data_IF_128233132861
#
_entry.id   IF_128233132861
#
_cell.length_a   1.000
_cell.length_b   1.000
_cell.length_c   1.000
_cell.angle_alpha   90.00
_cell.angle_beta   90.00
_cell.angle_gamma   90.00
#
_symmetry.space_group_name_H-M   'P 1'
#
loop_
_entity.id
_entity.type
_entity.pdbx_description
1 polymer ?
#
# COMPACT_ATOMS: atom_id res chain seq x y z
N UNK A 1 -24.14 28.68 -2.02
CA UNK A 1 -24.47 29.26 -0.58
C UNK A 1 -24.44 28.44 0.23
N UNK A 2 -25.38 27.00 0.38
CA UNK A 2 -25.57 26.26 1.49
C UNK A 2 -24.80 25.31 1.14
N UNK A 3 -23.93 25.05 0.29
CA UNK A 3 -22.67 24.21 0.79
C UNK A 3 -21.76 25.18 0.53
N UNK A 4 -20.94 26.15 0.52
CA UNK A 4 -19.71 26.93 1.12
C UNK A 4 -20.23 27.10 2.55
N UNK A 5 -21.65 27.54 3.11
CA UNK A 5 -21.77 27.42 4.61
C UNK A 5 -21.44 25.98 5.18
N UNK A 6 -21.83 24.84 5.05
CA UNK A 6 -21.57 23.45 5.52
C UNK A 6 -20.09 23.39 5.38
N UNK A 7 -19.45 23.96 4.27
CA UNK A 7 -17.75 23.92 4.59
C UNK A 7 -17.13 24.69 5.30
N UNK A 8 -17.70 26.13 5.55
CA UNK A 8 -17.24 26.89 6.33
C UNK A 8 -17.26 26.44 7.65
N UNK A 9 -18.95 25.86 8.45
CA UNK A 9 -19.23 25.24 9.40
C UNK A 9 -18.38 23.83 9.84
N UNK A 10 -18.44 23.54 9.05
CA UNK A 10 -17.15 22.13 9.03
C UNK A 10 -15.74 22.77 9.67
N UNK A 11 -14.86 23.65 8.71
CA UNK A 11 -13.69 24.13 8.90
C UNK A 11 -13.49 24.96 10.18
N UNK A 12 -14.43 25.20 10.98
CA UNK A 12 -14.61 26.09 11.83
C UNK A 12 -14.31 24.94 13.11
N UNK A 13 -15.13 23.95 12.90
CA UNK A 13 -15.70 22.60 14.15
C UNK A 13 -13.99 22.18 14.10
N UNK A 14 -13.24 21.86 12.75
CA UNK A 14 -11.91 20.76 12.79
C UNK A 14 -11.26 22.15 13.41
N UNK A 15 -11.00 23.33 13.08
CA UNK A 15 -10.03 24.08 13.95
C UNK A 15 -10.07 24.05 15.44
N UNK A 16 -11.61 24.00 15.97
CA UNK A 16 -11.91 23.82 17.24
C UNK A 16 -11.75 22.78 18.16
N UNK A 17 -11.88 21.49 17.06
CA UNK A 17 -10.92 20.61 18.01
C UNK A 17 -9.51 20.16 17.77
N UNK A 18 -8.91 20.84 16.89
CA UNK A 18 -7.25 20.75 16.85
C UNK A 18 -6.83 21.69 18.14
N UNK A 19 -8.10 22.86 18.13
CA UNK A 19 -7.62 23.60 19.21
C UNK A 19 -7.34 23.44 20.42
N UNK A 20 -8.23 22.81 20.85
CA UNK A 20 -8.43 21.61 21.88
C UNK A 20 -7.52 20.85 22.03
N UNK A 21 -6.85 19.63 21.53
CA UNK A 21 -6.14 18.69 21.32
C UNK A 21 -4.81 19.02 21.61
N UNK A 22 -4.36 20.69 20.39
CA UNK A 22 -3.22 21.06 20.56
C UNK A 22 -3.35 21.89 21.37
N UNK A 23 -3.62 22.32 22.48
CA UNK A 23 -3.85 22.94 23.96
C UNK A 23 -3.55 21.69 25.00
N UNK A 24 -4.03 20.74 24.98
CA UNK A 24 -4.10 19.34 25.86
C UNK A 24 -2.80 19.32 26.40
N UNK A 25 -1.80 18.80 24.75
CA UNK A 25 -0.36 18.58 24.66
C UNK A 25 0.34 19.99 24.19
N UNK A 26 0.23 21.28 24.32
CA UNK A 26 0.83 22.19 24.30
C UNK A 26 2.46 21.80 24.89
N UNK A 27 2.52 21.65 26.36
CA UNK A 27 3.90 21.43 26.70
C UNK A 27 5.04 20.74 26.01
N UNK A 28 4.50 19.61 25.53
CA UNK A 28 4.54 18.38 24.80
C UNK A 28 5.27 18.94 23.28
N UNK A 29 4.65 19.37 22.71
CA UNK A 29 4.95 20.15 21.33
C UNK A 29 5.85 21.43 21.34
N UNK A 30 5.60 22.30 22.37
CA UNK A 30 6.76 23.30 23.10
C UNK A 30 8.38 22.63 23.25
N UNK A 31 8.06 21.58 24.29
CA UNK A 31 9.60 20.32 24.27
C UNK A 31 9.89 19.85 23.03
N UNK A 32 8.88 19.12 21.97
CA UNK A 32 10.04 18.18 20.94
C UNK A 32 9.88 19.63 19.72
N UNK A 33 8.86 20.30 19.51
CA UNK A 33 8.48 21.15 17.98
C UNK A 33 9.16 22.49 18.38
N UNK A 34 9.52 23.18 19.48
CA UNK A 34 9.65 23.96 19.91
C UNK A 34 8.63 25.34 19.95
N UNK A 35 8.46 25.93 21.25
CA UNK A 35 7.45 26.87 21.26
C UNK A 35 7.26 27.63 20.34
N UNK A 36 7.93 28.43 19.31
CA UNK A 36 8.18 29.25 18.19
C UNK A 36 6.96 29.01 17.53
N UNK A 37 7.45 27.42 16.94
CA UNK A 37 6.58 26.60 15.89
C UNK A 37 5.15 26.04 16.74
N UNK A 38 5.15 25.68 17.98
CA UNK A 38 3.47 25.55 18.47
C UNK A 38 3.02 26.97 18.67
N UNK A 39 3.60 28.51 18.76
CA UNK A 39 3.14 29.55 18.60
C UNK A 39 2.69 29.49 17.30
N UNK A 40 3.19 30.09 16.53
CA UNK A 40 3.06 29.73 14.46
C UNK A 40 1.59 28.67 14.47
N UNK A 41 1.50 27.49 14.95
CA UNK A 41 0.80 26.84 14.81
C UNK A 41 -0.60 27.40 15.58
N UNK A 42 -0.87 28.03 16.91
CA UNK A 42 -1.83 28.49 17.51
C UNK A 42 -2.00 29.46 16.67
N UNK A 43 -1.30 30.18 16.66
CA UNK A 43 -1.91 31.70 15.79
C UNK A 43 -2.41 31.52 14.37
N UNK A 44 -1.75 30.51 13.32
CA UNK A 44 -2.40 29.82 12.43
C UNK A 44 -4.50 29.53 12.80
N UNK A 45 -4.07 28.76 14.20
CA UNK A 45 -5.62 28.65 14.50
C UNK A 45 -6.15 29.46 15.13
N UNK A 46 -5.69 30.84 15.10
CA UNK A 46 -6.67 31.55 15.85
C UNK A 46 -6.65 33.19 14.42
N UNK A 47 -5.95 33.02 13.20
CA UNK A 47 -6.01 34.48 12.03
C UNK A 47 -4.80 35.07 12.56
N UNK A 48 -4.21 35.96 11.82
CA UNK A 48 -4.31 36.17 10.12
C UNK A 48 -3.28 35.53 8.91
N UNK A 49 -1.89 35.84 9.31
CA UNK A 49 -0.68 35.62 8.30
C UNK A 49 -0.36 34.00 8.20
N UNK A 50 -1.08 33.55 8.05
CA UNK A 50 -1.17 31.79 7.78
C UNK A 50 0.01 31.00 7.10
N UNK A 51 -0.33 31.88 5.44
CA UNK A 51 0.30 30.56 4.40
C UNK A 51 1.90 30.71 4.48
N UNK A 52 3.15 31.47 4.14
CA UNK A 52 4.38 31.34 4.62
C UNK A 52 4.56 30.71 6.11
N UNK A 53 3.49 30.63 7.14
CA UNK A 53 3.88 30.57 8.61
C UNK A 53 3.78 28.52 8.69
N UNK A 54 2.30 28.11 7.99
CA UNK A 54 2.05 26.97 7.47
C UNK A 54 3.43 26.12 6.37
N UNK A 55 3.40 26.31 5.70
CA UNK A 55 4.51 25.92 4.68
C UNK A 55 5.96 26.07 5.62
N UNK A 56 5.79 26.97 6.27
CA UNK A 56 7.51 26.57 7.39
C UNK A 56 7.47 25.43 7.98
N UNK A 57 6.35 25.13 8.77
CA UNK A 57 5.82 24.11 9.50
C UNK A 57 5.99 22.99 9.41
N UNK A 58 5.13 22.73 7.76
CA UNK A 58 5.18 21.50 7.00
C UNK A 58 6.30 20.81 6.65
N UNK A 59 7.13 21.86 5.84
CA UNK A 59 8.68 21.42 5.74
C UNK A 59 9.63 20.88 7.29
N UNK A 60 9.13 22.03 8.07
CA UNK A 60 10.22 21.57 9.61
C UNK A 60 9.21 20.00 9.78
N UNK A 61 8.15 20.10 9.79
CA UNK A 61 7.96 18.33 10.63
C UNK A 61 8.28 17.06 9.58
N UNK A 62 7.86 17.74 7.71
CA UNK A 62 8.34 16.74 7.30
C UNK A 62 9.67 16.13 7.17
N UNK A 63 10.40 17.09 7.47
CA UNK A 63 12.24 16.61 7.81
C UNK A 63 12.52 15.96 9.26
N UNK A 64 11.56 16.56 10.10
CA UNK A 64 11.68 16.10 11.42
C UNK A 64 10.95 14.54 11.88
N UNK A 65 10.18 14.29 10.65
CA UNK A 65 9.78 12.96 10.45
C UNK A 65 10.80 11.89 9.97
N UNK A 66 11.41 12.25 8.96
CA UNK A 66 12.57 11.55 8.26
C UNK A 66 14.05 11.20 8.93
N UNK A 67 14.42 12.61 9.59
CA UNK A 67 15.62 12.32 10.69
C UNK A 67 14.94 11.26 11.97
N UNK A 68 13.88 11.27 12.36
CA UNK A 68 13.18 10.82 14.03
C UNK A 68 12.81 9.69 13.62
N UNK A 69 12.58 8.81 12.49
CA UNK A 69 12.51 7.48 11.86
C UNK A 69 12.70 6.21 12.53
N UNK A 70 13.46 6.51 13.50
CA UNK A 70 13.86 5.35 14.38
C UNK A 70 13.67 5.60 15.66
N UNK A 71 13.06 6.48 16.20
CA UNK A 71 12.52 6.77 17.81
C UNK A 71 11.06 6.61 17.41
N UNK A 72 10.36 5.97 17.94
CA UNK A 72 8.85 5.58 17.83
C UNK A 72 8.09 6.86 18.62
N UNK A 73 8.79 7.16 19.81
CA UNK A 73 8.17 8.51 20.36
C UNK A 73 8.24 9.86 19.78
N UNK A 74 9.22 10.20 19.50
CA UNK A 74 9.56 11.33 18.51
C UNK A 74 9.28 11.35 16.97
N UNK A 75 9.10 10.43 16.55
CA UNK A 75 8.25 10.15 15.06
C UNK A 75 6.69 10.15 15.32
N UNK A 76 5.88 9.82 16.43
CA UNK A 76 4.38 10.15 16.65
C UNK A 76 4.33 11.52 16.52
N UNK A 77 5.26 12.08 17.64
CA UNK A 77 4.90 13.55 17.93
C UNK A 77 5.09 14.32 16.52
N UNK A 78 6.34 14.01 15.84
CA UNK A 78 6.42 14.75 14.33
C UNK A 78 4.80 14.60 13.38
N UNK A 79 4.80 13.43 13.45
CA UNK A 79 3.68 12.65 12.35
C UNK A 79 2.39 13.42 13.06
N UNK A 80 2.00 13.47 14.67
CA UNK A 80 0.93 14.57 14.94
C UNK A 80 0.46 15.73 14.42
N UNK A 81 1.90 16.13 14.96
CA UNK A 81 2.04 17.92 14.25
C UNK A 81 2.30 17.93 13.08
N UNK A 82 2.55 17.28 11.98
CA UNK A 82 2.60 17.50 11.08
C UNK A 82 1.05 17.10 10.18
N UNK A 83 0.49 16.38 10.97
CA UNK A 83 -0.98 16.36 10.90
C UNK A 83 -2.20 17.26 11.20
N UNK A 84 -1.58 17.84 12.21
CA UNK A 84 -2.29 19.48 13.06
C UNK A 84 -1.89 20.36 11.74
N UNK A 85 -0.58 20.61 11.75
CA UNK A 85 -0.19 21.52 10.40
C UNK A 85 -1.49 21.85 9.24
N UNK A 86 -1.44 20.54 8.47
CA UNK A 86 -2.20 20.03 7.33
C UNK A 86 -3.58 20.28 7.18
N UNK A 87 -3.99 20.20 8.76
CA UNK A 87 -5.64 20.02 8.56
C UNK A 87 -6.01 21.66 8.96
N UNK A 88 -5.40 22.38 9.95
CA UNK A 88 -5.11 23.76 9.82
C UNK A 88 -5.33 24.65 8.64
N UNK A 89 -4.38 24.06 7.64
CA UNK A 89 -4.09 24.82 6.83
C UNK A 89 -4.90 24.13 5.62
N UNK A 90 -5.66 23.07 5.31
CA UNK A 90 -6.52 22.66 4.22
C UNK A 90 -8.12 23.79 4.93
N UNK A 91 -8.49 23.76 6.64
CA UNK A 91 -9.19 24.41 6.50
C UNK A 91 -9.46 25.77 6.98
N UNK A 92 -7.86 26.61 6.44
CA UNK A 92 -7.93 28.19 6.62
C UNK A 92 -7.60 28.37 5.10
N UNK A 93 -7.49 27.71 4.47
CA UNK A 93 -7.92 27.59 3.29
C UNK A 93 -9.24 27.25 2.33
N UNK A 94 -10.07 26.59 3.27
CA UNK A 94 -11.55 26.70 3.17
C UNK A 94 -12.14 27.89 3.78
N UNK A 95 -11.92 28.48 4.55
CA UNK A 95 -12.35 29.47 5.16
C UNK A 95 -12.28 30.82 4.64
N UNK A 96 -10.58 31.27 4.19
CA UNK A 96 -10.03 32.23 3.97
C UNK A 96 -9.76 32.85 2.13
N UNK A 97 -9.97 31.81 1.72
CA UNK A 97 -9.87 31.65 0.08
C UNK A 97 -10.84 32.67 -0.22
N UNK A 98 -10.47 33.65 -1.57
CA UNK A 98 -11.30 34.55 -2.50
C UNK A 98 -12.02 33.66 -3.20
N UNK A 99 -13.67 33.30 -3.24
CA UNK A 99 -14.21 32.74 -4.33
C UNK A 99 -14.18 32.61 -5.99
N UNK A 100 -13.31 33.94 -6.11
CA UNK A 100 -13.31 34.46 -7.37
C UNK A 100 -11.43 33.82 -8.20
N UNK A 101 -10.97 33.36 -6.54
CA UNK A 101 -9.50 32.90 -6.94
C UNK A 101 -9.41 31.41 -6.74
N UNK A 102 -9.98 30.80 -6.04
CA UNK A 102 -10.35 29.37 -6.34
C UNK A 102 -11.20 28.51 -7.38
N UNK A 103 -10.17 27.59 -8.47
CA UNK A 103 -10.36 26.80 -9.38
C UNK A 103 -10.30 25.18 -8.62
N UNK A 104 -10.66 24.82 -9.69
CA UNK A 104 -10.40 23.69 -9.84
C UNK A 104 -9.20 22.92 -9.24
N UNK A 105 -7.54 23.11 -9.57
CA UNK A 105 -6.67 23.06 -9.31
C UNK A 105 -6.18 22.87 -7.72
N UNK A 106 -6.73 24.25 -7.30
CA UNK A 106 -6.97 24.93 -5.97
C UNK A 106 -7.45 23.69 -5.07
N UNK A 107 -8.95 23.42 -5.32
CA UNK A 107 -9.59 22.65 -4.57
C UNK A 107 -8.81 21.26 -4.67
N UNK A 108 -8.17 20.49 -5.67
CA UNK A 108 -7.45 19.20 -5.69
C UNK A 108 -6.28 19.50 -5.30
N UNK A 109 -5.22 20.85 -4.63
CA UNK A 109 -4.28 20.59 -4.13
C UNK A 109 -4.89 21.18 -2.23
N UNK A 110 -6.02 21.42 -2.07
CA UNK A 110 -6.33 21.00 -0.68
C UNK A 110 -6.56 19.49 -0.68
N UNK A 111 -7.19 18.77 -1.32
CA UNK A 111 -7.45 17.58 -0.79
C UNK A 111 -6.22 16.85 -0.90
N UNK A 112 -5.66 16.63 -1.80
CA UNK A 112 -4.49 16.46 -2.01
C UNK A 112 -3.60 16.22 -1.04
N UNK A 113 -3.32 17.82 -0.13
CA UNK A 113 -2.91 17.98 1.15
C UNK A 113 -3.67 17.04 2.48
N UNK A 114 -4.50 17.23 2.40
CA UNK A 114 -5.53 15.96 3.12
C UNK A 114 -5.00 14.79 3.23
N UNK A 115 -4.75 14.09 1.92
CA UNK A 115 -4.72 12.81 1.49
C UNK A 115 -2.51 12.79 2.38
N UNK A 116 -1.46 13.52 2.16
CA UNK A 116 -0.97 13.58 2.48
C UNK A 116 -0.59 13.42 3.95
N UNK A 117 -1.40 13.98 4.99
CA UNK A 117 -1.98 13.77 6.30
C UNK A 117 -1.80 11.93 6.54
N UNK A 118 -2.64 11.31 5.66
CA UNK A 118 -2.97 9.93 5.89
C UNK A 118 -1.42 8.85 5.36
N UNK A 119 -1.11 9.72 4.11
CA UNK A 119 0.01 8.82 3.51
C UNK A 119 1.26 8.97 3.83
N UNK A 120 1.56 10.17 4.77
CA UNK A 120 3.43 10.51 5.13
C UNK A 120 2.78 10.24 6.88
N UNK A 121 1.88 10.86 7.53
CA UNK A 121 1.93 11.26 9.05
C UNK A 121 1.27 10.11 9.42
N UNK A 122 0.21 9.28 8.45
CA UNK A 122 -0.52 8.54 9.18
C UNK A 122 -1.60 8.50 10.38
N UNK A 123 -2.14 9.89 9.70
CA UNK A 123 -3.26 10.48 10.54
C UNK A 123 -3.35 9.94 11.96
N UNK A 124 -2.34 10.53 12.91
CA UNK A 124 -2.29 9.52 14.03
C UNK A 124 -3.15 10.63 15.31
N UNK A 125 -3.99 9.89 16.18
CA UNK A 125 -4.59 11.35 17.04
C UNK A 125 -6.03 10.24 17.02
N UNK A 126 -7.11 10.71 17.98
CA UNK A 126 -8.21 9.50 17.55
C UNK A 126 -9.47 10.67 17.15
N UNK A 127 -9.67 10.51 16.38
CA UNK A 127 -10.82 10.70 15.16
C UNK A 127 -10.02 11.70 14.50
N UNK A 128 -8.55 11.88 14.18
CA UNK A 128 -8.16 12.59 12.93
C UNK A 128 -8.07 12.09 11.83
N UNK A 129 -8.22 10.98 11.52
CA UNK A 129 -8.63 10.00 10.40
C UNK A 129 -9.64 10.30 9.57
N UNK A 130 -11.03 10.61 10.55
CA UNK A 130 -12.38 10.35 10.37
C UNK A 130 -12.57 12.20 10.00
N UNK A 131 -11.78 13.24 10.78
CA UNK A 131 -12.09 14.59 10.22
C UNK A 131 -11.24 14.61 8.80
N UNK A 132 -9.95 13.89 8.65
CA UNK A 132 -9.35 14.04 6.89
C UNK A 132 -9.78 13.57 6.05
N UNK A 133 -11.18 12.48 6.21
CA UNK A 133 -11.79 11.61 5.17
C UNK A 133 -13.09 12.21 5.46
N UNK A 134 -13.53 12.89 6.33
CA UNK A 134 -15.18 14.13 6.15
C UNK A 134 -14.73 15.25 5.75
N UNK A 135 -13.70 15.59 5.61
CA UNK A 135 -13.21 16.99 4.74
C UNK A 135 -12.96 17.07 3.62
N UNK A 136 -12.82 15.96 3.41
CA UNK A 136 -12.06 15.41 1.86
C UNK A 136 -13.52 15.30 1.06
N UNK A 137 -14.15 14.58 1.77
CA UNK A 137 -16.23 13.90 1.15
C UNK A 137 -16.94 15.21 1.19
N UNK A 138 -16.68 16.13 1.81
CA UNK A 138 -17.30 17.33 1.73
C UNK A 138 -16.73 18.04 0.72
N UNK A 139 -15.58 18.63 0.75
CA UNK A 139 -14.39 19.48 -0.40
C UNK A 139 -15.18 19.14 -1.96
N UNK A 140 -14.80 16.99 -2.23
CA UNK A 140 -15.43 16.74 -3.20
C UNK A 140 -16.77 16.87 -3.57
N UNK A 141 -18.04 17.25 -2.42
CA UNK A 141 -19.38 17.09 -2.63
C UNK A 141 -19.48 18.65 -2.92
N UNK A 142 -18.88 19.42 -2.26
CA UNK A 142 -18.82 20.95 -2.80
C UNK A 142 -18.52 21.92 -4.12
N UNK A 143 -17.11 21.12 -3.99
CA UNK A 143 -15.99 22.20 -5.09
C UNK A 143 -15.32 21.19 -6.39
N UNK A 144 -15.05 19.63 -6.37
CA UNK A 144 -14.63 18.72 -6.92
C UNK A 144 -15.77 17.68 -7.26
N UNK A 145 -17.22 18.16 -7.29
CA UNK A 145 -18.32 17.11 -8.03
C UNK A 145 -17.74 16.38 -9.51
N UNK A 146 -18.05 14.67 -9.10
CA UNK A 146 -18.07 14.25 -10.26
C UNK A 146 -18.75 14.62 -11.78
N UNK A 147 -18.04 14.37 -12.26
CA UNK A 147 -18.49 14.75 -14.07
C UNK A 147 -19.33 13.39 -14.25
N UNK A 148 -20.49 13.42 -14.80
CA UNK A 148 -21.23 12.30 -15.59
C UNK A 148 -20.19 12.04 -17.27
N UNK A 149 -19.97 10.50 -16.91
CA UNK A 149 -19.70 10.58 -18.39
C UNK A 149 -20.75 10.80 -19.68
N UNK A 150 -20.33 10.91 -20.59
CA UNK A 150 -21.18 11.83 -22.03
C UNK A 150 -21.91 10.31 -22.06
N UNK A 151 -22.91 10.03 -22.60
CA UNK A 151 -24.25 9.29 -22.71
C UNK A 151 -23.36 8.10 -24.00
N UNK A 152 -21.94 8.32 -24.68
CA UNK A 152 -21.29 7.60 -25.50
C UNK A 152 -20.33 6.85 -25.03
N UNK A 153 -19.72 7.15 -23.71
CA UNK A 153 -18.36 6.49 -23.14
C UNK A 153 -18.85 5.30 -22.83
N UNK A 154 -17.15 4.30 -23.96
CA UNK A 154 -17.19 3.15 -23.64
C UNK A 154 -16.27 3.00 -22.36
N UNK A 155 -16.42 2.68 -22.02
CA UNK A 155 -16.10 2.11 -20.55
C UNK A 155 -14.53 1.30 -20.94
N UNK A 156 -13.09 1.62 -20.70
CA UNK A 156 -12.22 0.42 -20.75
C UNK A 156 -12.10 -0.70 -19.33
N UNK A 157 -12.54 -1.44 -19.89
CA UNK A 157 -12.31 -2.29 -18.88
C UNK A 157 -11.10 -3.42 -18.83
N UNK A 158 -10.75 -3.80 -17.62
CA UNK A 158 -9.69 -4.76 -17.93
C UNK A 158 -9.91 -6.13 -18.69
N UNK A 159 -9.53 -6.62 -19.77
CA UNK A 159 -10.08 -7.83 -20.29
C UNK A 159 -10.67 -9.40 -19.05
N UNK A 160 -11.72 -9.46 -19.19
CA UNK A 160 -12.21 -10.14 -18.38
C UNK A 160 -11.40 -11.64 -18.40
N UNK A 161 -11.08 -11.92 -19.81
CA UNK A 161 -10.31 -13.40 -20.43
C UNK A 161 -8.96 -12.19 -21.38
N UNK A 162 -8.13 -12.47 -20.68
CA UNK A 162 -6.56 -12.75 -21.46
C UNK A 162 -7.07 -14.46 -22.32
N UNK A 163 -6.72 -14.07 -23.62
CA UNK A 163 -6.41 -15.08 -24.80
C UNK A 163 -5.86 -15.95 -23.64
N UNK A 164 -5.84 -17.47 -23.24
CA UNK A 164 -5.19 -18.11 -22.70
C UNK A 164 -3.75 -18.39 -23.00
N UNK A 165 -2.87 -17.88 -22.43
CA UNK A 165 -1.18 -18.11 -23.05
C UNK A 165 -1.39 -18.96 -23.05
N UNK A 166 -0.60 -19.73 -24.07
CA UNK A 166 -1.00 -21.28 -24.27
C UNK A 166 -0.36 -21.86 -23.49
N UNK A 167 -1.72 -23.03 -22.59
CA UNK A 167 -1.92 -23.74 -21.10
C UNK A 167 -0.19 -24.68 -21.22
N UNK A 168 0.54 -24.31 -21.01
CA UNK A 168 1.93 -24.59 -20.84
C UNK A 168 1.78 -22.99 -19.73
N UNK A 169 1.30 -23.00 -18.45
CA UNK A 169 2.01 -22.56 -17.47
C UNK A 169 3.27 -22.08 -17.78
N UNK A 170 3.33 -21.00 -17.76
CA UNK A 170 5.01 -20.15 -17.74
C UNK A 170 6.09 -21.09 -16.95
N UNK A 171 6.59 -21.75 -17.20
CA UNK A 171 7.05 -22.72 -16.66
C UNK A 171 8.58 -22.40 -15.87
N UNK A 172 8.24 -21.34 -15.38
CA UNK A 172 9.63 -20.87 -14.50
C UNK A 172 10.81 -21.52 -13.97
N UNK A 173 12.09 -21.44 -14.97
CA UNK A 173 13.27 -22.49 -14.89
C UNK A 173 13.53 -22.14 -13.43
N UNK A 174 13.61 -21.28 -12.71
CA UNK A 174 13.72 -20.96 -11.65
C UNK A 174 13.10 -21.96 -10.44
N UNK A 175 12.12 -22.92 -10.63
CA UNK A 175 10.91 -23.57 -10.47
C UNK A 175 10.76 -25.19 -10.53
N UNK A 176 10.85 -26.32 -10.03
CA UNK A 176 10.84 -27.64 -10.24
C UNK A 176 9.30 -28.03 -9.67
N UNK A 177 8.62 -27.37 -8.90
CA UNK A 177 7.44 -27.68 -8.61
C UNK A 177 6.62 -26.93 -8.73
N UNK A 178 5.13 -27.37 -8.29
CA UNK A 178 3.72 -26.65 -8.66
C UNK A 178 3.48 -25.88 -7.15
N UNK A 179 2.51 -24.85 -7.31
CA UNK A 179 2.06 -24.83 -5.70
C UNK A 179 0.52 -25.54 -5.54
N UNK A 180 0.81 -26.27 -3.85
CA UNK A 180 -0.46 -26.79 -4.08
C UNK A 180 -1.42 -26.73 -4.19
N UNK A 181 -2.65 -26.73 -4.75
CA UNK A 181 -4.15 -26.41 -4.87
C UNK A 181 -4.92 -27.42 -3.89
N UNK A 182 -5.88 -26.40 -3.12
CA UNK A 182 -6.59 -27.23 -2.98
C UNK A 182 -8.22 -27.18 -3.48
N UNK A 183 -9.15 -28.59 -3.25
CA UNK A 183 -10.45 -28.63 -3.88
C UNK A 183 -11.27 -27.64 -3.47
N UNK A 184 -10.93 -27.76 -1.83
CA UNK A 184 -11.87 -26.50 -1.18
C UNK A 184 -10.89 -25.71 -0.25
N UNK A 185 -11.52 -24.91 0.70
CA UNK A 185 -10.95 -24.08 1.76
C UNK A 185 -10.88 -24.97 2.79
N UNK A 186 -9.96 -24.89 3.17
CA UNK A 186 -9.49 -25.79 4.84
C UNK A 186 -10.51 -25.48 5.34
N UNK A 187 -10.59 -26.44 6.32
CA UNK A 187 -11.60 -26.03 7.88
C UNK A 187 -10.15 -25.25 8.71
N UNK A 188 -10.22 -24.30 9.70
CA UNK A 188 -9.64 -23.78 10.72
C UNK A 188 -8.74 -24.80 11.64
N UNK A 189 -9.44 -26.18 11.79
CA UNK A 189 -8.53 -27.28 12.35
C UNK A 189 -7.65 -27.43 11.32
N UNK A 190 -7.69 -27.65 10.25
CA UNK A 190 -6.68 -28.12 9.63
C UNK A 190 -5.60 -27.45 8.84
N UNK A 191 -6.49 -25.97 8.69
CA UNK A 191 -5.23 -24.82 8.57
C UNK A 191 -4.00 -24.53 10.07
N UNK A 192 -5.00 -25.01 11.33
CA UNK A 192 -3.93 -24.71 12.28
C UNK A 192 -2.80 -26.07 12.26
N UNK A 193 -3.51 -27.50 12.27
CA UNK A 193 -2.89 -28.52 12.65
C UNK A 193 -2.25 -28.84 11.27
N UNK A 194 -2.29 -28.98 10.07
CA UNK A 194 -1.98 -29.67 9.23
C UNK A 194 -1.06 -28.56 8.19
N UNK A 195 -1.68 -27.29 7.59
CA UNK A 195 -1.33 -26.55 6.52
C UNK A 195 -0.55 -25.34 6.87
N UNK A 196 -0.74 -24.84 8.16
CA UNK A 196 0.69 -23.89 8.23
C UNK A 196 1.44 -23.53 7.97
N UNK A 197 2.30 -24.97 7.72
CA UNK A 197 3.98 -24.92 7.56
C UNK A 197 4.24 -24.78 6.11
N UNK A 198 3.24 -24.97 5.22
CA UNK A 198 3.27 -24.71 3.72
C UNK A 198 2.37 -24.01 2.78
N UNK A 199 2.77 -23.53 1.64
CA UNK A 199 2.14 -22.74 1.17
C UNK A 199 0.72 -23.50 -0.23
N UNK A 200 -0.41 -22.89 0.10
CA UNK A 200 -1.55 -23.56 -0.54
C UNK A 200 -2.40 -22.68 -1.36
N UNK A 201 -3.05 -23.09 -2.62
CA UNK A 201 -4.26 -22.51 -3.23
C UNK A 201 -5.69 -22.59 -2.95
N UNK A 202 -6.30 -22.07 -3.16
CA UNK A 202 -7.55 -22.36 -3.28
C UNK A 202 -8.22 -21.78 -4.16
N UNK A 203 -8.60 -22.43 -5.04
CA UNK A 203 -8.91 -21.14 -6.56
C UNK A 203 -10.49 -20.99 -6.29
N UNK A 204 -10.59 -19.96 -6.87
CA UNK A 204 -11.78 -18.69 -6.86
C UNK A 204 -12.35 -18.92 -5.37
N UNK A 205 -11.75 -18.85 -4.30
CA UNK A 205 -12.00 -18.51 -2.95
C UNK A 205 -12.92 -17.15 -3.02
N UNK A 206 -12.20 -16.09 -3.66
CA UNK A 206 -13.01 -14.89 -3.72
C UNK A 206 -13.86 -14.72 -4.54
N UNK A 207 -14.61 -15.71 -5.41
CA UNK A 207 -15.39 -15.23 -6.12
C UNK A 207 -16.63 -14.28 -6.10
N UNK A 208 -17.29 -14.50 -4.56
CA UNK A 208 -18.25 -13.98 -4.81
C UNK A 208 -18.08 -12.42 -3.54
N UNK A 209 -16.46 -12.13 -3.57
CA UNK A 209 -16.29 -10.81 -3.46
C UNK A 209 -17.03 -9.94 -4.07
N UNK A 210 -17.51 -8.68 -3.70
CA UNK A 210 -18.02 -7.69 -4.70
C UNK A 210 -17.28 -7.18 -5.59
N UNK A 211 -15.86 -7.00 -4.70
CA UNK A 211 -14.69 -6.32 -6.05
C UNK A 211 -14.43 -7.42 -7.56
N UNK A 212 -14.68 -8.98 -7.02
CA UNK A 212 -14.62 -9.55 -8.17
C UNK A 212 -16.00 -10.14 -8.78
N UNK A 213 -17.15 -10.35 -8.33
CA UNK A 213 -18.14 -11.02 -8.77
C UNK A 213 -18.78 -9.77 -9.14
N UNK A 214 -18.60 -8.82 -8.97
CA UNK A 214 -19.49 -7.40 -9.94
C UNK A 214 -18.35 -6.95 -10.17
N UNK A 215 -17.06 -6.59 -10.70
CA UNK A 215 -16.18 -6.64 -11.09
C UNK A 215 -15.81 -4.90 -10.93
N UNK A 216 -16.18 -4.65 -9.98
CA UNK A 216 -15.77 -3.39 -9.28
C UNK A 216 -14.68 -3.00 -9.16
N UNK A 217 -13.53 -3.84 -9.20
CA UNK A 217 -12.16 -2.97 -9.01
C UNK A 217 -11.63 -3.04 -10.32
N UNK A 218 -12.33 -3.87 -11.56
CA UNK A 218 -11.77 -3.88 -13.22
C UNK A 218 -12.94 -2.72 -13.56
N UNK A 219 -13.27 -1.99 -13.25
CA UNK A 219 -14.00 -0.64 -13.58
C UNK A 219 -13.39 0.56 -13.17
N UNK A 220 -12.49 1.26 -13.74
CA UNK A 220 -12.31 2.66 -13.65
C UNK A 220 -13.00 3.91 -13.28
N UNK A 221 -14.37 3.23 -13.58
CA UNK A 221 -15.18 4.32 -13.62
C UNK A 221 -15.80 4.31 -12.51
N UNK A 222 -15.61 2.99 -11.77
CA UNK A 222 -16.25 2.48 -10.13
C UNK A 222 -15.07 3.13 -8.87
N UNK A 223 -13.59 3.09 -9.60
CA UNK A 223 -12.65 3.68 -8.51
C UNK A 223 -12.42 5.05 -8.59
N UNK A 224 -12.60 5.57 -10.03
CA UNK A 224 -13.08 7.41 -9.86
C UNK A 224 -14.26 7.61 -8.73
N UNK A 225 -15.14 6.95 -9.19
CA UNK A 225 -16.26 7.28 -7.98
C UNK A 225 -16.04 7.18 -6.90
N UNK A 226 -15.66 5.98 -6.18
CA UNK A 226 -15.64 5.83 -5.08
C UNK A 226 -14.46 6.62 -4.60
N UNK A 227 -13.39 6.82 -5.24
CA UNK A 227 -12.25 7.69 -4.69
C UNK A 227 -12.54 9.45 -3.91
N UNK A 228 -13.37 9.71 -5.78
CA UNK A 228 -13.86 11.09 -5.38
C UNK A 228 -12.48 11.52 -6.10
N UNK A 229 -12.75 13.11 -6.75
CA UNK A 229 -11.84 13.72 -7.57
C UNK A 229 -10.51 14.37 -6.31
N UNK A 230 -9.29 14.74 -7.28
CA UNK A 230 -8.53 15.61 -6.54
C UNK A 230 -7.40 14.44 -5.28
N UNK A 231 -7.95 13.40 -5.56
CA UNK A 231 -6.65 12.09 -4.58
C UNK A 231 -5.88 12.17 -5.14
N UNK A 232 -4.69 12.17 -4.04
CA UNK A 232 -3.36 11.11 -4.85
C UNK A 232 -3.15 10.37 -4.21
N UNK A 233 -2.06 8.98 -4.82
CA UNK A 233 -1.63 7.76 -4.41
C UNK A 233 -0.09 8.11 -3.96
N UNK A 234 0.37 7.42 -3.66
CA UNK A 234 2.44 7.05 -3.74
C UNK A 234 2.70 6.01 -4.68
N UNK A 235 3.23 5.87 -5.52
CA UNK A 235 3.48 4.87 -6.62
C UNK A 235 4.77 5.01 -6.45
N UNK A 236 5.65 3.15 -6.41
CA UNK A 236 6.88 2.99 -7.04
C UNK A 236 7.17 3.11 -8.20
N UNK A 237 8.30 3.57 -8.61
CA UNK A 237 8.91 4.25 -9.67
C UNK A 237 10.17 3.55 -10.43
N UNK A 238 10.25 2.67 -11.15
CA UNK A 238 11.64 1.90 -11.00
C UNK A 238 11.14 0.47 -11.61
N UNK A 239 12.01 -0.04 -12.50
CA UNK A 239 11.27 -1.64 -13.02
C UNK A 239 11.54 -2.80 -11.85
N UNK A 240 12.35 -2.55 -10.76
CA UNK A 240 13.03 -3.39 -9.67
C UNK A 240 13.37 -2.76 -8.62
N UNK A 241 12.55 -2.57 -7.32
CA UNK A 241 13.39 -2.34 -5.92
C UNK A 241 14.31 -2.31 -5.22
N UNK A 242 15.07 -2.75 -6.29
CA UNK A 242 16.80 -3.23 -5.71
C UNK A 242 17.50 -2.74 -6.12
N UNK A 243 17.18 -1.75 -7.54
CA UNK A 243 18.18 -1.05 -8.61
C UNK A 243 18.28 0.89 -8.10
N UNK A 244 19.31 1.14 -8.24
CA UNK A 244 19.73 2.66 -8.04
C UNK A 244 18.22 3.56 -8.74
N UNK A 245 17.59 3.42 -9.80
CA UNK A 245 16.30 4.32 -10.61
C UNK A 245 15.18 3.93 -9.42
N UNK A 246 15.27 2.88 -8.42
CA UNK A 246 13.74 2.80 -8.33
C UNK A 246 13.48 3.96 -6.85
N UNK A 247 12.54 4.89 -7.38
CA UNK A 247 11.84 5.77 -6.44
C UNK A 247 10.25 5.69 -5.92
N UNK A 248 9.85 6.63 -4.90
CA UNK A 248 8.83 6.60 -4.66
C UNK A 248 8.03 8.03 -4.70
N UNK A 249 7.22 8.46 -5.73
CA UNK A 249 6.38 9.70 -5.96
C UNK A 249 5.08 9.18 -5.50
N UNK A 250 4.42 10.84 -5.48
CA UNK A 250 2.62 11.01 -5.06
C UNK A 250 2.16 11.44 -6.65
N UNK A 251 1.16 10.74 -6.71
CA UNK A 251 0.68 11.29 -8.25
C UNK A 251 -1.06 11.07 -7.70
N UNK A 252 -1.30 12.07 -8.85
CA UNK A 252 -2.98 12.36 -9.01
C UNK A 252 -3.54 10.69 -9.35
N UNK A 253 -4.62 10.24 -8.67
CA UNK A 253 -5.35 9.07 -8.69
C UNK A 253 -6.04 9.14 -9.66
N UNK A 254 -6.98 9.96 -10.95
CA UNK A 254 -7.46 10.02 -11.91
C UNK A 254 -6.23 10.07 -13.04
N UNK A 255 -5.00 10.10 -12.79
CA UNK A 255 -3.88 10.09 -13.66
C UNK A 255 -3.04 8.73 -13.49
N UNK A 256 -2.89 8.06 -12.34
CA UNK A 256 -2.89 6.77 -11.87
C UNK A 256 -3.60 5.55 -12.41
N UNK A 257 -5.00 6.15 -12.61
CA UNK A 257 -6.13 5.35 -12.93
C UNK A 257 -6.53 5.99 -14.93
N UNK A 258 -5.93 6.74 -15.50
CA UNK A 258 -5.69 6.79 -16.69
C UNK A 258 -4.31 5.81 -16.70
N UNK A 259 -3.12 5.67 -16.47
CA UNK A 259 -2.42 4.93 -16.46
C UNK A 259 -2.33 3.39 -16.27
N UNK A 260 -2.98 2.85 -15.42
CA UNK A 260 -3.12 1.59 -15.24
C UNK A 260 -4.52 0.96 -16.53
N UNK A 261 -4.94 1.89 -16.61
CA UNK A 261 -6.17 1.52 -17.63
C UNK A 261 -5.67 1.35 -19.51
N UNK A 262 -4.55 2.13 -19.74
CA UNK A 262 -4.48 2.67 -20.68
C UNK A 262 -3.08 2.82 -21.47
N UNK A 263 -2.09 1.41 -20.83
CA UNK A 263 -1.28 0.93 -20.98
C UNK A 263 -0.06 1.72 -21.09
N UNK A 264 0.91 1.82 -19.55
CA UNK A 264 2.12 2.31 -19.55
C UNK A 264 2.78 1.38 -18.01
N UNK A 265 4.13 1.42 -17.39
CA UNK A 265 4.91 1.14 -16.21
C UNK A 265 4.79 1.74 -15.30
N UNK A 266 4.26 1.14 -14.07
CA UNK A 266 4.24 1.44 -12.77
C UNK A 266 4.21 0.68 -11.56
N UNK A 267 4.68 0.98 -10.59
CA UNK A 267 4.25 0.08 -9.43
C UNK A 267 3.44 0.22 -7.82
N UNK A 268 2.92 -0.46 -7.43
CA UNK A 268 1.78 -1.11 -6.71
C UNK A 268 1.88 0.21 -4.98
N UNK A 269 0.54 -0.03 -4.45
CA UNK A 269 0.26 0.46 -3.24
C UNK A 269 -1.16 0.00 -2.23
N UNK A 270 -0.71 0.05 -0.74
CA UNK A 270 -1.65 -0.05 -0.29
C UNK A 270 -3.18 0.91 0.06
N UNK A 271 -4.13 0.96 -0.61
CA UNK A 271 -5.49 1.76 -0.55
C UNK A 271 -5.77 2.12 0.42
N UNK A 272 -6.41 0.74 1.23
CA UNK A 272 -7.33 0.91 2.06
C UNK A 272 -7.69 2.14 3.20
N UNK A 273 -6.67 2.28 3.81
CA UNK A 273 -6.58 3.47 4.79
C UNK A 273 -6.96 4.79 4.05
N UNK A 274 -6.77 4.83 2.48
CA UNK A 274 -7.31 6.12 1.75
C UNK A 274 -8.53 5.94 1.54
N UNK A 275 -8.71 4.71 1.01
CA UNK A 275 -10.35 4.64 -0.05
C UNK A 275 -10.71 3.66 1.06
N UNK A 276 -11.90 3.88 2.16
CA UNK A 276 -12.35 2.84 2.80
C UNK A 276 -13.47 2.15 2.50
N UNK A 277 -14.28 2.83 1.53
CA UNK A 277 -15.54 2.16 0.49
C UNK A 277 -14.61 0.99 -0.20
N UNK A 278 -13.69 1.12 -0.14
CA UNK A 278 -13.29 0.03 -1.09
C UNK A 278 -13.09 -1.46 -0.23
N UNK A 279 -12.53 -0.62 1.30
CA UNK A 279 -12.87 -2.11 2.08
C UNK A 279 -14.03 -2.97 2.03
N UNK A 280 -15.09 -2.30 1.81
CA UNK A 280 -16.60 -3.20 1.88
C UNK A 280 -16.69 -4.11 0.39
N UNK A 281 -15.58 -3.80 -0.64
CA UNK A 281 -15.78 -4.96 -1.84
C UNK A 281 -15.08 -6.21 -1.53
N UNK A 282 -14.51 -6.35 -0.13
CA UNK A 282 -13.71 -7.58 0.23
C UNK A 282 -13.98 -8.08 1.00
N UNK A 283 -13.90 -9.45 1.76
CA UNK A 283 -13.85 -10.22 2.85
C UNK A 283 -12.70 -11.01 3.52
N UNK A 284 -12.76 -10.27 4.95
CA UNK A 284 -10.95 -10.84 5.20
C UNK A 284 -11.93 -12.00 5.92
N UNK A 285 -11.04 -13.61 5.46
CA UNK A 285 -11.25 -14.26 5.47
C UNK A 285 -10.90 -14.78 7.32
N UNK A 286 -12.15 -15.88 7.97
CA UNK A 286 -11.88 -16.10 9.24
C UNK A 286 -10.85 -16.27 9.33
N UNK A 287 -9.90 -17.07 8.95
CA UNK A 287 -8.62 -17.69 8.69
C UNK A 287 -7.25 -16.58 9.65
N UNK A 288 -8.02 -15.97 9.32
CA UNK A 288 -6.89 -14.79 9.98
C UNK A 288 -7.15 -14.37 11.18
N UNK A 289 -8.16 -15.09 12.06
CA UNK A 289 -8.68 -15.06 14.01
C UNK A 289 -7.85 -16.20 14.20
N UNK A 290 -7.14 -17.32 13.21
CA UNK A 290 -6.68 -18.69 14.13
C UNK A 290 -5.66 -18.75 14.67
N UNK A 291 -5.01 -17.45 14.97
CA UNK A 291 -4.31 -17.28 15.83
C UNK A 291 -2.88 -18.18 15.62
N UNK A 292 -2.35 -18.39 14.55
CA UNK A 292 -1.35 -19.75 14.72
C UNK A 292 -0.65 -19.55 15.25
N UNK A 293 0.54 -20.74 15.88
CA UNK A 293 1.88 -20.46 16.46
C UNK A 293 2.59 -20.62 15.16
N UNK A 294 3.43 -19.34 15.94
CA UNK A 294 5.01 -19.33 15.43
C UNK A 294 5.73 -20.64 14.51
N UNK A 295 6.26 -20.61 13.28
CA UNK A 295 7.01 -21.36 12.56
C UNK A 295 8.39 -21.41 13.46
N UNK A 296 9.13 -22.55 13.48
CA UNK A 296 10.22 -22.87 13.85
C UNK A 296 10.91 -21.63 13.47
N UNK A 297 11.12 -21.33 12.26
CA UNK A 297 12.19 -20.35 11.69
C UNK A 297 12.11 -18.89 12.08
N UNK A 298 10.95 -18.30 12.55
CA UNK A 298 10.14 -17.65 13.07
C UNK A 298 9.83 -17.28 14.58
N UNK A 299 10.10 -17.78 15.52
CA UNK A 299 10.20 -18.24 16.85
C UNK A 299 9.53 -16.85 17.52
N UNK A 300 9.87 -15.60 17.13
CA UNK A 300 9.21 -14.17 17.47
C UNK A 300 7.80 -13.59 17.11
N UNK A 301 7.23 -14.55 16.38
CA UNK A 301 6.23 -14.25 15.45
C UNK A 301 5.13 -14.13 16.53
N UNK A 302 4.40 -13.01 16.33
CA UNK A 302 2.92 -13.03 17.09
C UNK A 302 2.04 -12.83 16.12
N UNK A 303 0.92 -12.96 16.69
CA UNK A 303 -0.62 -13.17 15.36
C UNK A 303 -1.08 -12.02 16.28
N UNK A 304 -1.67 -11.39 15.14
CA UNK A 304 -2.51 -9.99 15.72
C UNK A 304 -3.70 -9.96 16.54
N UNK A 305 -3.52 -9.08 17.52
CA UNK A 305 -4.77 -9.24 18.99
C UNK A 305 -5.31 -8.75 18.76
N UNK A 306 -6.01 -8.04 17.48
CA UNK A 306 -7.45 -7.39 17.43
C UNK A 306 -7.76 -6.83 15.71
N UNK A 307 -8.18 -7.05 14.91
CA UNK A 307 -8.40 -6.24 13.89
C UNK A 307 -7.98 -5.49 13.22
N UNK A 308 -7.20 -4.60 14.53
CA UNK A 308 -6.85 -3.43 14.09
C UNK A 308 -5.66 -3.43 13.88
N UNK A 309 -4.75 -4.40 14.16
CA UNK A 309 -3.33 -4.98 13.91
C UNK A 309 -3.34 -5.92 13.09
N UNK A 310 -4.35 -5.90 12.09
CA UNK A 310 -4.57 -7.07 10.46
C UNK A 310 -3.94 -6.04 9.98
N UNK A 311 -2.45 -6.34 8.87
CA UNK A 311 -2.07 -5.37 8.11
C UNK A 311 -2.43 -6.08 6.61
N UNK A 312 -3.47 -5.20 5.93
CA UNK A 312 -4.17 -5.11 4.69
C UNK A 312 -3.21 -4.22 4.12
N UNK A 313 -2.72 -4.92 2.48
CA UNK A 313 -2.09 -4.10 1.76
C UNK A 313 -2.97 -4.70 0.61
N UNK A 314 -2.81 -3.21 -0.44
CA UNK A 314 -3.62 -3.65 -1.80
C UNK A 314 -2.20 -3.66 -2.68
N UNK A 315 -2.39 -4.28 -3.74
CA UNK A 315 -1.47 -4.05 -4.87
C UNK A 315 -2.00 -3.64 -6.18
N UNK A 316 -1.66 -2.62 -7.15
CA UNK A 316 -1.87 -2.36 -8.05
C UNK A 316 -1.23 -1.91 -8.93
N UNK A 317 -0.98 -2.41 -9.93
CA UNK A 317 0.28 -2.79 -11.29
C UNK A 317 -0.53 -2.94 -12.90
N UNK A 318 -0.10 -2.45 -13.73
CA UNK A 318 0.19 -2.91 -14.69
C UNK A 318 0.86 -4.10 -15.00
N UNK A 319 0.56 -4.34 -16.53
CA UNK A 319 1.34 -5.60 -17.00
C UNK A 319 2.77 -5.74 -16.55
N UNK A 320 3.75 -6.56 -15.98
CA UNK A 320 5.37 -6.27 -16.20
C UNK A 320 5.60 -6.21 -14.79
N UNK A 321 5.35 -5.43 -13.74
CA UNK A 321 4.94 -5.49 -12.25
C UNK A 321 5.85 -6.81 -11.90
N UNK A 322 7.13 -6.44 -11.02
CA UNK A 322 7.89 -7.35 -10.87
C UNK A 322 7.53 -7.07 -9.34
N UNK A 323 7.71 -7.84 -8.05
CA UNK A 323 8.22 -7.78 -6.49
C UNK A 323 9.27 -8.84 -7.03
N UNK A 324 10.61 -8.66 -6.57
CA UNK A 324 11.81 -9.26 -6.25
C UNK A 324 11.27 -10.43 -5.73
N UNK A 325 12.58 -11.84 -5.23
CA UNK A 325 12.49 -12.53 -4.30
C UNK A 325 12.55 -11.78 -3.40
N UNK A 326 11.76 -12.08 -2.19
CA UNK A 326 12.10 -11.66 -0.89
C UNK A 326 11.42 -12.67 0.51
N UNK A 327 11.27 -11.98 1.73
CA UNK A 327 10.57 -12.76 2.85
C UNK A 327 9.94 -11.48 3.56
N UNK A 328 8.43 -12.04 4.58
CA UNK A 328 8.14 -11.85 5.35
C UNK A 328 7.91 -12.19 6.47
N UNK A 329 7.38 -11.55 7.37
CA UNK A 329 7.39 -12.15 9.13
C UNK A 329 6.16 -12.49 9.49
N UNK A 330 5.30 -12.46 8.32
CA UNK A 330 4.01 -12.76 8.47
C UNK A 330 3.36 -14.15 8.04
N UNK A 331 2.05 -14.59 8.56
CA UNK A 331 1.44 -15.37 7.69
C UNK A 331 0.71 -14.35 6.89
N UNK A 332 0.44 -15.04 5.49
CA UNK A 332 0.10 -13.94 4.35
C UNK A 332 -1.13 -15.22 3.52
N UNK A 333 -2.26 -14.49 3.11
CA UNK A 333 -3.64 -14.86 2.75
C UNK A 333 -3.40 -13.60 1.32
N UNK A 334 -2.93 -13.64 0.09
CA UNK A 334 -2.61 -13.07 -0.65
C UNK A 334 -4.16 -13.74 -2.01
N UNK A 335 -4.83 -12.51 -2.15
CA UNK A 335 -5.92 -12.48 -2.94
C UNK A 335 -5.90 -12.05 -4.21
N UNK A 336 -6.24 -12.70 -5.52
CA UNK A 336 -6.01 -12.13 -6.74
C UNK A 336 -7.63 -11.40 -7.17
N UNK A 337 -7.71 -10.33 -7.32
CA UNK A 337 -8.80 -9.85 -7.85
C UNK A 337 -9.21 -9.22 -8.52
N UNK A 338 -7.95 -8.56 -9.47
CA UNK A 338 -8.11 -8.05 -11.32
C UNK A 338 -6.51 -8.76 -12.12
N UNK A 339 -7.61 -9.16 -13.05
CA UNK A 339 -6.02 -10.01 -14.32
C UNK A 339 -5.69 -10.93 -13.59
N UNK A 340 -3.94 -11.28 -13.38
CA UNK A 340 -3.41 -12.65 -13.59
C UNK A 340 -1.82 -12.07 -12.88
N UNK A 341 -1.46 -12.95 -11.72
CA UNK A 341 -0.34 -12.69 -11.39
C UNK A 341 0.38 -13.67 -11.46
N UNK A 342 2.08 -14.43 -11.86
CA UNK A 342 2.43 -15.45 -11.11
C UNK A 342 3.14 -15.04 -10.12
N UNK A 343 3.50 -16.23 -9.37
CA UNK A 343 4.19 -16.40 -7.89
C UNK A 343 5.23 -17.63 -8.25
N UNK A 344 5.83 -17.09 -7.45
CA UNK A 344 7.54 -17.86 -7.60
C UNK A 344 7.51 -18.05 -5.90
N UNK A 345 7.50 -19.27 -5.02
CA UNK A 345 7.76 -19.48 -3.74
C UNK A 345 8.93 -20.62 -3.66
N UNK A 346 9.85 -20.20 -2.58
CA UNK A 346 10.38 -20.74 -1.92
C UNK A 346 10.69 -21.58 -0.48
N UNK A 347 11.22 -22.53 0.08
CA UNK A 347 10.77 -22.90 1.23
C UNK A 347 11.96 -21.90 2.30
N UNK A 348 11.91 -21.76 3.27
CA UNK A 348 12.69 -21.06 4.12
C UNK A 348 14.17 -22.08 4.27
N UNK A 349 13.95 -22.98 4.31
CA UNK A 349 15.67 -23.75 4.28
C UNK A 349 16.61 -23.45 3.44
N UNK A 350 15.91 -22.84 1.82
CA UNK A 350 16.94 -23.10 0.87
C UNK A 350 17.60 -21.68 1.05
N UNK A 351 17.04 -20.37 2.20
CA UNK A 351 17.81 -19.05 2.63
C UNK A 351 19.25 -19.30 2.20
N UNK A 352 19.57 -20.16 2.54
CA UNK A 352 21.77 -19.65 2.17
C UNK A 352 21.86 -19.95 0.74
N UNK A 353 21.09 -20.33 0.02
CA UNK A 353 21.76 -19.96 -1.08
C UNK A 353 20.83 -19.07 -2.07
N UNK A 354 20.02 -18.30 -1.41
CA UNK A 354 18.99 -16.76 -1.72
C UNK A 354 19.83 -15.62 -1.83
N UNK A 355 19.96 -15.35 -0.13
CA UNK A 355 20.93 -14.53 0.73
C UNK A 355 22.23 -14.47 0.58
N UNK A 356 23.23 -14.42 -0.81
CA UNK A 356 24.47 -14.36 -0.28
C UNK A 356 25.30 -13.03 0.11
N UNK A 357 24.76 -11.75 0.46
CA UNK A 357 24.85 -11.06 1.27
C UNK A 357 24.99 -11.07 2.68
N UNK A 358 25.13 -12.33 3.13
CA UNK A 358 25.49 -12.62 4.44
C UNK A 358 26.70 -12.82 4.99
N UNK A 359 27.79 -13.16 4.04
CA UNK A 359 28.75 -13.82 4.27
C UNK A 359 29.81 -12.44 4.18
N UNK A 360 29.96 -11.34 3.65
CA UNK A 360 30.55 -10.49 3.49
C UNK A 360 30.84 -9.53 5.20
N UNK A 361 32.20 -10.16 5.76
CA UNK A 361 32.12 -9.46 6.87
C UNK A 361 33.04 -8.23 6.59
N UNK A 362 32.29 -7.09 6.08
CA UNK A 362 33.05 -5.69 5.60
C UNK A 362 32.46 -4.66 5.36
N UNK A 363 31.03 -4.82 4.55
CA UNK A 363 30.41 -3.80 4.08
C UNK A 363 29.35 -3.66 5.00
N UNK A 364 28.68 -2.50 5.94
CA UNK A 364 27.79 -2.34 6.66
C UNK A 364 27.08 -1.14 5.94
N UNK A 365 26.98 -0.88 4.62
CA UNK A 365 26.62 0.33 3.98
C UNK A 365 25.14 0.14 3.44
N UNK A 366 25.08 -1.52 3.00
CA UNK A 366 23.50 -1.90 2.54
C UNK A 366 22.74 -2.65 3.26
N UNK A 367 22.53 -2.70 4.29
CA UNK A 367 21.64 -3.77 5.20
C UNK A 367 20.02 -3.63 5.55
N UNK A 368 19.83 -3.14 4.26
CA UNK A 368 18.63 -2.57 4.32
C UNK A 368 17.58 -3.99 3.49
N UNK A 369 18.64 -4.71 2.66
CA UNK A 369 17.99 -5.63 1.54
C UNK A 369 18.59 -7.12 2.61
N UNK A 370 18.08 -7.49 3.66
CA UNK A 370 18.66 -8.60 4.48
C UNK A 370 17.93 -9.53 4.09
N UNK A 371 16.10 -9.00 3.93
CA UNK A 371 15.05 -9.98 3.58
C UNK A 371 14.81 -10.85 2.19
N UNK A 372 15.61 -9.79 1.10
CA UNK A 372 15.97 -10.20 -0.21
C UNK A 372 16.41 -10.69 -1.29
N UNK A 373 16.72 -11.23 -2.43
CA UNK A 373 17.39 -12.24 -3.05
C UNK A 373 17.76 -10.78 -4.07
N UNK A 374 18.86 -11.53 -4.05
CA UNK A 374 19.94 -10.89 -5.64
C UNK A 374 19.63 -11.60 -6.69
N UNK A 375 18.76 -12.35 -6.74
CA UNK A 375 18.45 -13.56 -7.75
C UNK A 375 17.12 -12.87 -8.51
N UNK A 376 16.93 -12.53 -9.45
CA UNK A 376 15.82 -12.32 -10.68
C UNK A 376 14.88 -13.73 -10.71
N UNK A 377 14.08 -14.17 -10.15
CA UNK A 377 13.62 -15.81 -10.06
C UNK A 377 12.47 -15.69 -11.61
N UNK A 378 12.35 -14.63 -12.33
CA UNK A 378 11.75 -14.46 -13.48
C UNK A 378 12.46 -14.47 -14.50
N UNK A 379 13.60 -14.24 -14.67
CA UNK A 379 14.99 -14.76 -15.78
C UNK A 379 15.14 -15.70 -15.99
N UNK A 380 15.47 -16.17 -17.41
CA UNK A 380 16.22 -17.76 -17.76
C UNK A 380 17.52 -18.15 -16.88
N UNK A 381 17.79 -18.41 -16.27
CA UNK A 381 19.20 -19.48 -15.28
C UNK A 381 20.05 -19.39 -16.51
N UNK A 382 19.87 -19.70 -17.69
CA UNK A 382 20.26 -20.57 -18.78
C UNK A 382 20.97 -19.71 -19.67
N UNK A 383 20.74 -18.03 -19.79
CA UNK A 383 21.04 -17.39 -20.46
C UNK A 383 21.91 -16.61 -19.78
N UNK A 384 23.43 -15.65 -20.12
CA UNK A 384 24.67 -15.95 -19.25
C UNK A 384 24.35 -14.11 -18.58
N UNK A 385 23.01 -14.08 -18.08
CA UNK A 385 23.10 -13.23 -17.21
C UNK A 385 23.11 -12.80 -15.62
N UNK A 386 23.67 -13.51 -15.38
CA UNK A 386 24.25 -13.13 -13.83
C UNK A 386 26.03 -13.49 -14.35
N UNK A 387 26.45 -12.53 -13.14
CA UNK A 387 27.85 -12.69 -12.83
C UNK A 387 28.26 -13.18 -12.55
N UNK A 388 29.24 -14.16 -13.38
CA UNK A 388 30.55 -15.63 -13.32
C UNK A 388 31.04 -15.53 -11.60
N UNK A 389 31.12 -13.91 -10.98
CA UNK A 389 31.69 -14.37 -9.76
C UNK A 389 30.52 -14.62 -8.51
N UNK A 390 29.20 -15.06 -9.14
CA UNK A 390 28.39 -15.88 -8.15
C UNK A 390 28.24 -17.18 -8.30
N UNK A 391 29.19 -17.50 -7.41
CA UNK A 391 29.23 -19.34 -6.87
C UNK A 391 27.98 -19.55 -6.30
N UNK A 392 27.00 -18.52 -6.09
CA UNK A 392 25.54 -18.32 -5.64
C UNK A 392 24.57 -19.28 -6.49
N UNK A 393 24.96 -18.57 -7.59
CA UNK A 393 24.26 -19.19 -9.33
C UNK A 393 24.48 -21.12 -9.54
N UNK A 394 25.11 -21.72 -8.87
CA UNK A 394 25.50 -22.81 -8.59
C UNK A 394 24.13 -23.53 -7.36
N UNK A 395 24.59 -23.29 -6.79
CA UNK A 395 23.65 -23.43 -5.13
C UNK A 395 22.10 -23.07 -5.37
N UNK A 396 22.21 -21.56 -6.14
CA UNK A 396 20.39 -21.67 -6.63
C UNK A 396 20.13 -22.35 -7.69
N UNK A 397 21.05 -23.10 -8.86
CA UNK A 397 20.40 -24.33 -9.55
C UNK A 397 20.31 -25.78 -9.06
N UNK A 398 21.27 -26.02 -7.94
CA UNK A 398 21.07 -26.90 -6.83
C UNK A 398 20.44 -26.91 -5.79
N UNK A 399 20.19 -26.04 -5.06
CA UNK A 399 19.80 -26.15 -3.48
C UNK A 399 17.68 -25.64 -3.58
N UNK A 400 17.64 -24.38 -4.48
CA UNK A 400 16.61 -23.47 -4.62
C UNK A 400 15.81 -24.19 -5.70
N UNK A 401 16.42 -24.38 -6.75
CA UNK A 401 15.37 -24.91 -8.31
C UNK A 401 14.51 -26.30 -7.77
N UNK A 402 14.87 -27.36 -7.04
CA UNK A 402 14.63 -28.53 -6.91
C UNK A 402 12.87 -28.36 -5.88
N UNK A 403 13.57 -27.70 -4.59
CA UNK A 403 12.70 -27.21 -4.09
C UNK A 403 11.49 -25.92 -4.02
N UNK A 404 12.20 -24.90 -5.28
CA UNK A 404 11.08 -23.68 -5.50
C UNK A 404 9.90 -24.49 -6.13
N UNK A 405 8.83 -23.47 -6.20
CA UNK A 405 7.31 -24.12 -6.54
C UNK A 405 7.11 -22.86 -7.16
N UNK A 406 5.93 -22.86 -8.23
CA UNK A 406 5.41 -21.98 -8.99
C UNK A 406 3.74 -22.22 -9.30
N UNK A 407 2.95 -20.41 -9.28
CA UNK A 407 1.52 -20.89 -10.29
C UNK A 407 1.35 -19.01 -10.90
N UNK A 408 0.73 -19.31 -11.72
CA UNK A 408 -0.52 -18.19 -11.73
C UNK A 408 -1.41 -18.32 -10.98
N UNK A 409 -2.07 -17.27 -10.35
CA UNK A 409 -3.27 -17.09 -9.89
C UNK A 409 -4.09 -16.26 -10.84
N UNK A 410 -5.52 -16.52 -10.85
CA UNK A 410 -6.20 -16.02 -11.75
C UNK A 410 -7.09 -15.71 -10.66
N UNK A 411 -8.23 -14.10 -11.37
CA UNK A 411 -8.95 -13.22 -10.18
C UNK A 411 -9.86 -14.12 -9.51
N UNK A 412 -9.79 -14.01 -8.37
CA UNK A 412 -10.80 -14.66 -7.45
C UNK A 412 -9.92 -15.67 -6.77
N UNK A 413 -8.39 -16.48 -6.80
CA UNK A 413 -7.77 -17.01 -6.43
C UNK A 413 -7.48 -16.64 -4.85
N UNK A 414 -6.99 -17.63 -3.87
CA UNK A 414 -6.68 -16.93 -3.05
C UNK A 414 -5.37 -17.97 -2.19
N UNK A 415 -3.88 -17.10 -2.59
CA UNK A 415 -2.92 -18.27 -2.01
C UNK A 415 -2.64 -17.98 -0.05
N UNK A 416 -2.41 -18.57 -0.05
CA UNK A 416 -1.72 -18.86 1.32
C UNK A 416 -0.28 -19.14 1.36
N UNK A 417 0.69 -18.30 2.13
CA UNK A 417 1.89 -18.63 2.55
C UNK A 417 1.98 -18.23 4.16
N UNK A 418 3.44 -18.93 4.79
CA UNK A 418 3.68 -18.86 6.27
C UNK A 418 5.16 -17.46 6.31
N UNK A 419 5.32 -17.42 7.63
CA UNK A 419 6.43 -16.42 7.60
C UNK A 419 7.44 -17.07 7.05
N UNK A 420 8.89 -16.54 6.55
CA UNK A 420 9.91 -16.64 6.21
C UNK A 420 9.78 -17.48 4.76
N UNK A 421 8.72 -17.42 3.94
CA UNK A 421 9.16 -18.01 2.71
C UNK A 421 8.93 -17.27 2.18
N UNK A 422 10.18 -17.63 0.86
CA UNK A 422 10.51 -16.67 -0.25
C UNK A 422 9.51 -16.67 -1.20
N UNK A 423 9.20 -15.50 -1.48
CA UNK A 423 8.22 -14.97 -2.60
C UNK A 423 8.47 -14.27 -3.54
N UNK A 424 8.41 -13.83 -4.58
CA UNK A 424 8.12 -13.75 -5.54
C UNK A 424 6.70 -13.12 -6.68
N UNK A 425 6.45 -12.13 -7.04
CA UNK A 425 4.97 -11.54 -7.95
C UNK A 425 5.94 -11.06 -9.20
N UNK A 426 4.71 -11.54 -10.06
CA UNK A 426 4.84 -11.14 -11.81
C UNK A 426 3.47 -10.94 -12.35
N UNK A 427 3.24 -9.42 -12.47
CA UNK A 427 1.81 -9.01 -12.81
C UNK A 427 1.76 -9.27 -14.93
N UNK A 428 1.43 -10.47 -14.87
CA UNK A 428 0.95 -10.92 -16.73
C UNK A 428 -0.35 -10.28 -17.34
N UNK A 429 -0.62 -9.24 -16.69
CA UNK A 429 -1.49 -8.26 -16.72
C UNK A 429 -1.75 -6.80 -15.77
N UNK A 430 -2.55 -5.98 -16.50
CA UNK A 430 -2.91 -4.71 -15.16
C UNK A 430 -3.37 -6.21 -14.24
N UNK A 431 -3.49 -5.79 -12.86
CA UNK A 431 -2.99 -7.17 -12.07
C UNK A 431 -3.61 -5.91 -10.63
N UNK A 432 -4.74 -6.11 -10.14
CA UNK A 432 -4.99 -5.90 -8.62
C UNK A 432 -5.20 -7.14 -7.83
N UNK A 433 -4.55 -7.00 -6.50
CA UNK A 433 -4.53 -7.92 -5.59
C UNK A 433 -4.45 -7.44 -3.57
N UNK A 434 -4.80 -8.23 -3.02
CA UNK A 434 -4.72 -7.71 -1.33
C UNK A 434 -4.02 -8.89 -0.71
N UNK A 435 -3.13 -8.45 -0.11
CA UNK A 435 -2.47 -9.22 0.94
C UNK A 435 -3.01 -9.00 2.23
N UNK A 436 -3.24 -10.13 3.25
CA UNK A 436 -3.38 -9.77 4.54
C UNK A 436 -2.59 -10.80 5.34
N UNK A 437 -2.01 -9.92 5.64
CA UNK A 437 -0.15 -10.22 6.93
C UNK A 437 -1.08 -10.29 8.13
N UNK A 438 -1.17 -11.51 8.96
CA UNK A 438 -1.78 -11.77 10.32
C UNK A 438 -0.46 -12.91 11.13
#
# INVERSE_FOLDING_TARGET
MDHDRSLRDHAHAVLKKISFEFNLHLQLFDTVCGHDNSAKLLSAICVLDYETSLAELYTLAHEKMAENRLDDWLSMIWRTYSTYVTLVWSMRDCLLIEQSAADESFWKGVVARLDYAIIVAGAPGEGNLDMILESIELLQKTHLTLREPPDNFHQPSVPQKYEPLEKEAIALRSSSRSIPCLERAPSMFALRKTLRNAPFIVRGFANDWPAVAEQRWASKLYLQRVAGRGRVVPIEVGNDYRTDDWTQRIMDWEEFLDYLFYDTDTDDHDLFKQFPALRTDIVVPDYVYSALPPPEQYPRYQPPKNVDALVLNTWLGPRGTVSPAHTDPYYNFYVQVVGQKTVWLAPPHVSHALSPLHNHEGDRSNTVLGNTSCFDVFVNPDLDSYPESFSSSASFKEDVVPEAMSATLDAGDMLFFPPGWWHAMRSESVSFSVSMWF
#
